data_IF_826808799650
#
_entry.id   IF_826808799650
#
_cell.length_a   1.000
_cell.length_b   1.000
_cell.length_c   1.000
_cell.angle_alpha   90.00
_cell.angle_beta   90.00
_cell.angle_gamma   90.00
#
_symmetry.space_group_name_H-M   'P 1'
#
loop_
_entity.id
_entity.type
_entity.pdbx_description
1 polymer ?
#
# COMPACT_ATOMS: atom_id res chain seq x y z
N UNK A 1 11.27 -0.82 -9.44
CA UNK A 1 10.45 1.03 -9.57
C UNK A 1 9.11 0.44 -10.71
N UNK A 2 8.08 1.18 -10.67
CA UNK A 2 7.32 0.93 -11.40
C UNK A 2 6.87 1.68 -12.88
N UNK A 3 7.19 3.10 -12.44
CA UNK A 3 7.36 4.02 -13.72
C UNK A 3 8.34 3.32 -14.92
N UNK A 4 7.36 2.93 -16.22
CA UNK A 4 8.07 2.64 -17.55
C UNK A 4 9.37 3.49 -18.05
N UNK A 5 9.23 4.75 -18.47
CA UNK A 5 9.99 5.80 -18.26
C UNK A 5 10.71 6.40 -17.44
N UNK A 6 11.43 7.39 -17.34
CA UNK A 6 12.58 7.97 -17.17
C UNK A 6 11.60 9.43 -16.44
N UNK A 7 11.22 9.66 -17.94
CA UNK A 7 10.16 11.29 -17.34
C UNK A 7 8.81 10.50 -16.70
N UNK A 8 8.73 9.85 -16.35
CA UNK A 8 7.44 9.23 -15.94
C UNK A 8 7.72 8.64 -14.46
N UNK A 9 8.81 8.83 -14.02
CA UNK A 9 9.33 8.56 -12.67
C UNK A 9 8.57 9.50 -11.55
N UNK A 10 8.95 10.53 -11.73
CA UNK A 10 8.06 11.49 -10.85
C UNK A 10 6.54 11.74 -10.78
N UNK A 11 5.91 11.98 -12.36
CA UNK A 11 4.21 11.62 -12.48
C UNK A 11 3.80 10.72 -12.20
N UNK A 12 4.13 9.38 -12.86
CA UNK A 12 3.92 8.43 -12.62
C UNK A 12 3.76 7.85 -14.34
N UNK A 13 2.75 7.16 -14.51
CA UNK A 13 2.49 6.47 -16.20
C UNK A 13 1.43 7.66 -16.67
N UNK A 14 0.97 7.57 -18.00
CA UNK A 14 -0.01 8.30 -18.44
C UNK A 14 -1.33 7.41 -18.53
N UNK A 15 -1.11 6.02 -18.38
CA UNK A 15 -1.99 5.07 -18.06
C UNK A 15 -2.45 4.51 -17.24
N UNK A 16 -2.08 4.95 -16.03
CA UNK A 16 -2.93 5.08 -14.74
C UNK A 16 -3.95 5.79 -14.24
N UNK A 17 -4.18 6.54 -15.33
CA UNK A 17 -5.56 7.62 -15.06
C UNK A 17 -6.24 7.46 -16.35
N UNK A 18 -7.30 6.84 -16.23
CA UNK A 18 -8.27 6.74 -17.29
C UNK A 18 -8.61 7.88 -17.48
N UNK A 19 -8.86 8.21 -18.68
CA UNK A 19 -9.33 9.68 -19.90
C UNK A 19 -8.61 10.62 -19.00
N UNK A 20 -6.74 10.81 -19.29
CA UNK A 20 -5.96 11.33 -19.18
C UNK A 20 -4.97 10.60 -20.41
N UNK A 21 -4.67 11.83 -20.89
CA UNK A 21 -3.37 11.59 -22.08
C UNK A 21 -2.08 11.79 -21.61
N UNK A 22 -2.26 12.81 -20.38
CA UNK A 22 -0.60 13.05 -19.60
C UNK A 22 -1.22 12.66 -18.19
N UNK A 23 -0.13 12.18 -17.44
CA UNK A 23 -0.16 12.47 -16.32
C UNK A 23 -0.70 13.68 -15.16
N UNK A 24 -1.39 13.87 -14.26
CA UNK A 24 -2.32 14.83 -13.85
C UNK A 24 -1.38 15.70 -13.27
N UNK A 25 -1.18 17.01 -13.71
CA UNK A 25 0.12 18.12 -12.80
C UNK A 25 -0.59 18.10 -11.41
N UNK A 26 -1.20 17.79 -10.80
CA UNK A 26 -2.19 18.09 -8.94
C UNK A 26 -3.19 16.54 -9.12
N UNK A 27 -2.82 15.49 -7.94
CA UNK A 27 -4.27 15.02 -7.46
C UNK A 27 -4.60 15.37 -5.99
N UNK A 28 -6.16 15.07 -6.47
CA UNK A 28 -6.85 15.39 -5.52
C UNK A 28 -6.49 14.89 -4.02
N UNK A 29 -5.80 15.79 -2.79
CA UNK A 29 -6.06 15.39 -1.63
C UNK A 29 -3.97 15.40 -1.55
N UNK A 30 -3.13 15.68 -2.42
CA UNK A 30 -1.84 15.67 -2.07
C UNK A 30 -1.42 16.95 -1.80
N UNK A 31 -0.68 16.94 -0.85
CA UNK A 31 -0.51 19.17 0.03
C UNK A 31 1.26 18.82 -0.59
N UNK A 32 1.91 19.94 -0.63
CA UNK A 32 3.47 20.15 -0.29
C UNK A 32 3.75 19.87 1.48
N UNK A 33 5.15 19.03 1.14
CA UNK A 33 5.48 19.55 2.58
C UNK A 33 5.72 20.24 2.99
N UNK A 34 5.70 20.74 4.68
CA UNK A 34 6.13 22.85 4.97
C UNK A 34 7.49 22.76 4.72
N UNK A 35 7.34 24.24 5.60
CA UNK A 35 8.59 24.95 5.07
C UNK A 35 9.96 24.37 5.68
N UNK A 36 10.09 23.70 6.45
CA UNK A 36 11.43 23.10 7.17
C UNK A 36 11.90 22.01 5.75
N UNK A 37 11.24 21.43 5.13
CA UNK A 37 11.46 20.29 3.82
C UNK A 37 12.14 20.78 2.67
N UNK A 38 13.40 20.67 2.02
CA UNK A 38 14.01 21.44 0.78
C UNK A 38 13.02 20.31 -0.45
N UNK A 39 12.45 20.77 -0.85
CA UNK A 39 11.38 20.59 -1.96
C UNK A 39 12.53 20.66 -3.60
N UNK A 40 12.45 20.12 -4.40
CA UNK A 40 12.66 20.83 -5.62
C UNK A 40 12.03 21.49 -6.20
N UNK A 41 10.54 22.00 -5.92
CA UNK A 41 9.59 23.21 -6.56
C UNK A 41 10.28 24.20 -5.94
N UNK A 42 10.88 24.15 -4.42
CA UNK A 42 11.22 25.69 -3.35
C UNK A 42 12.82 25.64 -3.83
N UNK A 43 13.57 24.93 -4.81
CA UNK A 43 15.33 25.18 -4.81
C UNK A 43 15.26 25.87 -6.28
N UNK A 44 15.82 27.02 -6.33
CA UNK A 44 16.79 27.21 -7.93
C UNK A 44 17.42 26.57 -8.22
N UNK A 45 18.16 25.73 -7.53
CA UNK A 45 19.00 24.74 -7.73
C UNK A 45 18.65 23.19 -8.32
N UNK A 46 17.33 23.08 -8.62
CA UNK A 46 16.72 21.59 -8.54
C UNK A 46 16.67 20.57 -7.59
N UNK A 47 17.52 21.28 -6.16
CA UNK A 47 17.84 20.51 -5.08
C UNK A 47 16.85 19.94 -4.36
N UNK A 48 16.79 18.72 -3.66
CA UNK A 48 15.93 18.09 -2.33
C UNK A 48 14.93 17.48 -2.52
N UNK A 49 13.95 17.19 -1.85
CA UNK A 49 13.04 16.13 -2.13
C UNK A 49 12.28 16.05 -3.24
N UNK A 50 11.58 15.02 -4.17
CA UNK A 50 10.69 15.28 -4.94
C UNK A 50 9.67 13.91 -4.46
N UNK A 51 8.56 14.43 -5.26
CA UNK A 51 7.23 13.33 -4.62
C UNK A 51 7.39 12.02 -6.06
N UNK A 52 7.88 11.26 -6.16
CA UNK A 52 7.39 9.97 -6.83
C UNK A 52 6.36 9.37 -6.26
N UNK A 53 5.36 9.55 -7.56
CA UNK A 53 3.95 9.04 -7.56
C UNK A 53 4.38 7.56 -7.82
N UNK A 54 3.71 6.24 -7.32
CA UNK A 54 2.84 5.14 -7.37
C UNK A 54 2.05 4.66 -7.86
N UNK A 55 1.57 3.47 -8.83
CA UNK A 55 0.20 2.97 -9.58
C UNK A 55 -0.69 2.94 -8.53
N UNK A 56 -1.76 3.53 -8.40
CA UNK A 56 -2.80 3.75 -7.65
C UNK A 56 -3.28 2.30 -7.53
N UNK A 57 -3.53 2.06 -6.46
CA UNK A 57 -4.26 0.47 -5.96
C UNK A 57 -5.91 0.61 -6.43
N UNK A 58 -6.18 1.56 -6.00
CA UNK A 58 -8.32 1.85 -6.38
C UNK A 58 -8.44 0.64 -7.41
N UNK A 59 -7.94 1.12 -9.20
CA UNK A 59 -8.17 0.68 -9.98
C UNK A 59 -7.94 -1.32 -10.17
N UNK A 60 -7.09 -1.81 -9.04
CA UNK A 60 -7.14 -3.00 -9.14
C UNK A 60 -7.79 -3.84 -8.30
N UNK A 61 -8.27 -3.04 -7.08
CA UNK A 61 -8.79 -3.40 -6.44
C UNK A 61 -10.60 -3.23 -6.81
N UNK A 62 -11.09 -2.72 -7.62
CA UNK A 62 -12.78 -2.49 -7.83
C UNK A 62 -12.87 -3.93 -8.33
N UNK A 63 -12.65 -4.10 -9.24
CA UNK A 63 -13.03 -5.88 -10.18
C UNK A 63 -13.44 -6.64 -8.81
N UNK A 64 -11.95 -6.72 -8.20
CA UNK A 64 -11.88 -8.14 -7.30
C UNK A 64 -13.35 -7.97 -6.12
N UNK A 65 -13.34 -6.61 -5.56
CA UNK A 65 -14.22 -5.99 -4.79
C UNK A 65 -15.63 -6.10 -5.00
N UNK A 66 -16.18 -6.48 -5.92
CA UNK A 66 -17.67 -6.28 -7.02
C UNK A 66 -17.60 -8.00 -7.14
N UNK A 67 -16.49 -8.37 -7.67
CA UNK A 67 -17.71 -10.13 -7.81
C UNK A 67 -16.99 -10.73 -7.09
N UNK A 68 -15.57 -10.57 -6.09
CA UNK A 68 -16.31 -11.84 -4.40
C UNK A 68 -17.35 -11.65 -4.25
N UNK A 69 -18.45 -10.33 -3.75
CA UNK A 69 -19.20 -10.59 -2.69
C UNK A 69 -20.59 -11.64 -3.34
N UNK A 70 -20.27 -11.23 -4.86
CA UNK A 70 -20.83 -12.13 -5.73
C UNK A 70 -21.00 -13.63 -5.86
N UNK A 71 -19.82 -13.49 -5.85
CA UNK A 71 -19.43 -15.33 -5.85
C UNK A 71 -19.87 -16.02 -4.46
N UNK A 72 -19.43 -14.88 -3.32
CA UNK A 72 -19.69 -15.66 -1.95
C UNK A 72 -21.26 -16.03 -1.94
N UNK A 73 -22.47 -14.81 -2.45
CA UNK A 73 -23.67 -15.42 -2.14
C UNK A 73 -24.09 -16.53 -3.09
N UNK A 74 -23.25 -16.32 -4.08
CA UNK A 74 -23.78 -17.14 -5.36
C UNK A 74 -23.65 -18.91 -4.98
N UNK A 75 -22.70 -18.78 -3.91
CA UNK A 75 -22.29 -20.19 -3.45
C UNK A 75 -23.41 -20.97 -2.20
N UNK A 76 -24.39 -20.04 -1.73
CA UNK A 76 -25.37 -20.83 -0.96
C UNK A 76 -26.29 -21.48 -1.74
N UNK A 77 -26.44 -21.13 -3.11
CA UNK A 77 -27.62 -21.31 -3.94
C UNK A 77 -27.81 -22.78 -4.07
N UNK A 78 -26.96 -23.64 -4.39
CA UNK A 78 -26.88 -24.82 -4.41
C UNK A 78 -27.11 -25.43 -3.07
N UNK A 79 -26.71 -25.17 -2.38
CA UNK A 79 -26.82 -25.66 -0.60
C UNK A 79 -28.18 -25.78 -0.43
N UNK A 80 -28.81 -24.43 -0.12
CA UNK A 80 -30.45 -23.67 -0.10
C UNK A 80 -31.18 -24.66 -1.42
N UNK A 81 -30.99 -24.88 -2.85
CA UNK A 81 -31.60 -25.42 -3.32
C UNK A 81 -31.25 -26.47 -4.17
N UNK A 82 -31.25 -28.28 -3.42
CA UNK A 82 -30.32 -28.94 -3.98
C UNK A 82 -30.97 -29.60 -5.17
N UNK A 83 -30.69 -30.15 -5.54
CA UNK A 83 -30.75 -31.16 -7.00
C UNK A 83 -30.84 -30.41 -8.27
N UNK A 84 -30.06 -28.91 -8.03
CA UNK A 84 -30.31 -28.48 -9.61
C UNK A 84 -29.08 -28.09 -10.02
N UNK A 85 -27.77 -28.69 -9.76
CA UNK A 85 -26.82 -28.64 -10.31
C UNK A 85 -26.09 -30.51 -10.42
N UNK A 86 -25.24 -30.82 -10.83
CA UNK A 86 -24.62 -32.23 -11.04
C UNK A 86 -24.55 -32.26 -10.17
N UNK A 87 -23.58 -31.95 -9.26
CA UNK A 87 -23.00 -31.94 -7.79
C UNK A 87 -23.70 -30.45 -6.70
N UNK A 88 -24.06 -30.11 -5.75
CA UNK A 88 -24.22 -28.90 -5.42
C UNK A 88 -23.12 -28.70 -4.48
N UNK A 89 -22.55 -29.66 -3.94
CA UNK A 89 -21.66 -29.24 -2.89
C UNK A 89 -20.09 -28.97 -3.80
N UNK A 90 -20.08 -29.43 -4.55
CA UNK A 90 -18.95 -29.08 -5.80
C UNK A 90 -19.02 -27.78 -6.29
N UNK A 91 -20.10 -27.33 -6.92
CA UNK A 91 -20.62 -26.13 -7.24
C UNK A 91 -20.50 -25.22 -6.27
N UNK A 92 -20.70 -25.35 -4.87
CA UNK A 92 -20.99 -24.17 -3.83
C UNK A 92 -19.74 -23.99 -3.59
N UNK A 93 -18.82 -25.18 -3.06
CA UNK A 93 -17.35 -24.97 -2.63
C UNK A 93 -16.61 -24.15 -3.66
N UNK A 94 -16.65 -24.78 -5.12
CA UNK A 94 -15.52 -23.46 -6.34
C UNK A 94 -16.09 -22.10 -6.20
N UNK A 95 -17.51 -21.74 -6.17
CA UNK A 95 -17.95 -20.39 -5.82
C UNK A 95 -17.46 -20.17 -5.30
N UNK A 96 -17.52 -20.29 -3.94
CA UNK A 96 -16.87 -20.35 -2.56
C UNK A 96 -15.63 -19.80 -2.14
N UNK A 97 -14.51 -21.03 -3.19
CA UNK A 97 -13.51 -20.42 -3.21
C UNK A 97 -12.98 -19.33 -4.41
N UNK A 98 -13.66 -18.69 -5.22
CA UNK A 98 -13.43 -18.76 -6.41
C UNK A 98 -13.86 -16.94 -5.70
N UNK A 99 -14.56 -17.01 -4.60
CA UNK A 99 -15.12 -15.38 -3.62
C UNK A 99 -13.53 -14.81 -2.92
N UNK A 100 -13.40 -16.03 -1.92
CA UNK A 100 -11.50 -15.17 -1.63
C UNK A 100 -10.68 -15.59 -2.10
N UNK A 101 -10.02 -15.97 -3.50
CA UNK A 101 -9.05 -16.47 -4.18
C UNK A 101 -9.18 -14.92 -5.36
N UNK A 102 -10.63 -14.35 -5.57
CA UNK A 102 -10.57 -13.09 -6.20
C UNK A 102 -9.52 -12.02 -5.17
N UNK A 103 -10.18 -11.82 -3.74
CA UNK A 103 -9.17 -10.99 -3.12
C UNK A 103 -7.81 -11.10 -3.03
N UNK A 104 -7.06 -12.24 -3.31
CA UNK A 104 -5.71 -12.30 -2.92
C UNK A 104 -4.64 -11.55 -3.65
N UNK A 105 -4.93 -11.67 -4.94
CA UNK A 105 -3.98 -9.93 -6.21
C UNK A 105 -3.69 -8.62 -5.32
N UNK A 106 -4.28 -8.61 -4.39
CA UNK A 106 -4.57 -7.17 -3.44
C UNK A 106 -3.26 -7.17 -2.74
N UNK A 107 -3.54 -8.56 -2.39
CA UNK A 107 -1.96 -8.60 -1.35
C UNK A 107 -0.39 -8.56 -1.96
N UNK A 108 -0.42 -9.06 -3.07
CA UNK A 108 0.76 -8.69 -4.04
C UNK A 108 1.08 -7.41 -4.70
N UNK A 109 0.23 -6.07 -4.11
CA UNK A 109 1.18 -5.11 -3.99
C UNK A 109 1.70 -4.33 -3.47
N UNK A 110 2.36 -5.22 -1.99
CA UNK A 110 3.45 -4.90 -1.38
C UNK A 110 4.68 -4.41 -2.33
N UNK A 111 5.62 -3.73 -1.62
CA UNK A 111 7.36 -3.34 -2.06
C UNK A 111 8.06 -4.09 -1.67
N UNK A 112 7.17 -5.43 -1.27
CA UNK A 112 9.00 -6.44 -1.62
C UNK A 112 9.45 -6.48 0.19
N UNK A 113 9.47 -5.32 0.50
CA UNK A 113 10.23 -5.50 1.79
C UNK A 113 9.16 -5.86 2.88
N UNK A 114 9.76 -6.12 4.23
CA UNK A 114 9.03 -6.86 5.43
C UNK A 114 8.33 -5.30 6.04
N UNK A 115 6.34 -5.71 6.21
CA UNK A 115 6.31 -5.31 6.72
C UNK A 115 6.27 -5.10 8.25
N UNK A 116 6.90 -4.30 8.92
CA UNK A 116 7.38 -4.24 10.57
C UNK A 116 6.46 -4.04 11.45
N UNK A 117 5.15 -4.26 11.15
CA UNK A 117 3.88 -4.39 11.94
C UNK A 117 3.83 -5.68 13.10
N UNK A 118 4.25 -4.92 14.55
CA UNK A 118 4.45 -6.05 15.25
C UNK A 118 3.25 -7.34 15.86
N UNK A 119 1.94 -7.15 15.26
CA UNK A 119 1.30 -8.40 15.69
C UNK A 119 0.77 -8.85 14.54
N UNK A 120 0.78 -10.43 15.04
CA UNK A 120 0.62 -11.55 14.21
C UNK A 120 -1.11 -11.67 13.47
N UNK A 121 -2.01 -11.20 13.57
CA UNK A 121 -3.13 -10.71 12.86
C UNK A 121 -2.69 -9.50 11.78
N UNK A 122 -2.07 -8.54 12.14
CA UNK A 122 -1.51 -7.52 11.00
C UNK A 122 -1.05 -8.14 9.76
N UNK A 123 -0.12 -9.54 9.90
CA UNK A 123 0.63 -10.49 9.25
C UNK A 123 -0.45 -10.66 7.84
N UNK A 124 -1.51 -10.87 8.33
CA UNK A 124 -2.59 -11.23 7.65
C UNK A 124 -4.01 -10.49 7.04
N UNK A 125 -3.46 -9.12 6.92
CA UNK A 125 -4.36 -7.98 7.30
C UNK A 125 -3.89 -8.04 5.12
N UNK A 126 -4.90 -7.51 4.59
CA UNK A 126 -6.07 -7.19 4.50
C UNK A 126 -7.57 -8.09 5.85
N UNK A 127 -7.13 -9.42 5.70
CA UNK A 127 -7.98 -10.27 5.63
C UNK A 127 -8.43 -10.42 7.20
N UNK A 128 -9.68 -10.38 7.39
CA UNK A 128 -10.23 -10.44 9.37
C UNK A 128 -10.32 -12.39 9.60
N UNK A 129 -8.89 -12.60 9.73
CA UNK A 129 -8.67 -13.92 10.23
C UNK A 129 -9.16 -14.22 11.51
N UNK A 130 -9.97 -13.14 12.38
CA UNK A 130 -10.68 -13.90 13.52
C UNK A 130 -11.95 -14.44 13.16
N UNK A 131 -12.89 -13.31 12.27
CA UNK A 131 -14.36 -14.63 11.85
C UNK A 131 -13.82 -15.85 10.80
N UNK A 132 -12.84 -15.53 10.00
CA UNK A 132 -12.44 -16.76 9.66
C UNK A 132 -11.76 -17.87 10.13
N UNK A 133 -11.40 -17.35 11.73
CA UNK A 133 -10.62 -18.73 12.54
C UNK A 133 -12.50 -19.43 13.11
N UNK A 134 -13.50 -18.52 13.55
CA UNK A 134 -14.68 -18.75 14.16
C UNK A 134 -15.26 -19.83 12.71
N UNK A 135 -15.28 -19.19 11.59
CA UNK A 135 -15.93 -19.94 10.88
C UNK A 135 -15.72 -21.59 10.26
N UNK A 136 -13.87 -21.61 9.99
CA UNK A 136 -13.24 -22.51 10.25
C UNK A 136 -13.66 -23.46 11.21
N UNK A 137 -13.76 -23.06 12.57
CA UNK A 137 -13.57 -23.68 13.86
C UNK A 137 -15.58 -24.71 14.12
N UNK A 138 -16.29 -23.50 13.45
CA UNK A 138 -17.70 -23.92 13.72
C UNK A 138 -17.87 -24.71 12.51
N UNK A 139 -17.83 -25.08 11.47
CA UNK A 139 -17.83 -25.46 9.89
C UNK A 139 -18.13 -26.94 10.47
N UNK A 140 -17.50 -27.66 11.13
CA UNK A 140 -17.11 -29.16 11.61
C UNK A 140 -18.27 -29.66 11.88
N UNK A 141 -18.87 -28.64 12.88
CA UNK A 141 -20.60 -29.08 13.39
C UNK A 141 -21.29 -29.48 12.47
N UNK A 142 -21.06 -29.14 11.35
CA UNK A 142 -22.27 -29.09 11.16
C UNK A 142 -22.22 -30.93 10.12
N UNK A 143 -21.32 -31.63 10.20
CA UNK A 143 -21.12 -32.80 9.61
C UNK A 143 -21.93 -33.83 10.96
N UNK A 144 -20.74 -33.20 11.93
CA UNK A 144 -21.22 -34.26 13.39
C UNK A 144 -22.32 -33.84 14.35
N UNK A 145 -23.45 -32.79 13.95
CA UNK A 145 -24.25 -32.34 15.00
C UNK A 145 -25.83 -32.25 14.03
N UNK A 146 -25.25 -30.74 13.35
CA UNK A 146 -26.49 -30.83 12.77
C UNK A 146 -26.30 -29.70 11.59
N UNK A 147 -26.63 -30.07 10.26
CA UNK A 147 -26.58 -29.58 8.74
C UNK A 147 -26.98 -27.75 9.11
N UNK A 148 -27.66 -27.31 9.66
CA UNK A 148 -28.19 -26.22 9.86
C UNK A 148 -27.45 -25.42 10.59
N UNK A 149 -26.33 -26.16 10.95
CA UNK A 149 -24.94 -25.17 11.41
C UNK A 149 -23.80 -24.99 10.48
N UNK A 150 -24.40 -25.07 9.49
CA UNK A 150 -23.00 -24.99 8.28
C UNK A 150 -23.65 -23.53 8.12
N UNK A 151 -24.96 -22.71 8.10
CA UNK A 151 -25.13 -21.51 8.26
C UNK A 151 -24.26 -20.71 9.24
N UNK A 152 -24.37 -20.79 9.80
CA UNK A 152 -23.40 -20.30 11.85
C UNK A 152 -22.07 -20.16 10.97
N UNK A 153 -21.43 -21.08 10.34
CA UNK A 153 -20.32 -20.92 9.70
C UNK A 153 -20.14 -20.60 8.59
N UNK A 154 -21.04 -20.62 7.85
CA UNK A 154 -21.11 -19.54 6.41
C UNK A 154 -21.44 -18.11 6.83
N UNK A 155 -21.91 -17.56 7.92
CA UNK A 155 -22.58 -16.11 8.63
C UNK A 155 -20.76 -15.77 8.79
N UNK A 156 -20.00 -16.30 9.54
CA UNK A 156 -19.39 -16.26 10.07
C UNK A 156 -18.12 -15.61 9.00
N UNK A 157 -18.14 -16.72 7.78
CA UNK A 157 -17.33 -16.15 6.50
C UNK A 157 -18.09 -14.94 6.05
N UNK A 158 -19.02 -14.92 5.67
CA UNK A 158 -20.03 -13.49 5.45
C UNK A 158 -19.23 -12.12 6.08
N UNK A 159 -19.36 -12.19 7.12
CA UNK A 159 -18.89 -10.96 8.07
C UNK A 159 -16.99 -10.96 7.93
N UNK A 160 -16.46 -11.97 8.14
CA UNK A 160 -14.76 -11.98 7.48
C UNK A 160 -14.87 -10.89 5.96
N UNK A 161 -15.24 -11.95 5.13
CA UNK A 161 -15.28 -11.19 3.90
C UNK A 161 -16.21 -9.71 3.52
N UNK A 162 -16.74 -8.94 4.29
CA UNK A 162 -17.32 -7.80 4.35
C UNK A 162 -16.26 -6.95 5.28
N UNK A 163 -15.72 -7.31 6.03
CA UNK A 163 -14.61 -6.80 6.80
C UNK A 163 -13.12 -6.53 6.02
N UNK A 164 -13.20 -7.63 5.31
CA UNK A 164 -11.99 -7.86 4.49
C UNK A 164 -12.20 -7.18 2.99
N UNK A 165 -13.65 -7.07 2.84
CA UNK A 165 -13.51 -5.99 1.66
C UNK A 165 -13.51 -4.53 2.23
N UNK A 166 -13.79 -3.89 3.44
CA UNK A 166 -13.65 -2.81 4.36
C UNK A 166 -12.11 -2.37 4.23
N UNK A 167 -11.25 -3.37 4.64
CA UNK A 167 -9.66 -3.09 4.83
C UNK A 167 -9.35 -2.76 3.99
N UNK A 168 -9.44 -3.77 3.04
CA UNK A 168 -9.28 -3.82 1.52
C UNK A 168 -9.38 -2.12 1.03
N UNK A 169 -10.68 -1.63 0.97
CA UNK A 169 -11.04 0.05 0.80
C UNK A 169 -10.69 0.75 1.24
N UNK A 170 -10.37 0.72 2.63
CA UNK A 170 -9.87 1.51 3.64
C UNK A 170 -8.18 1.58 2.78
N UNK A 171 -7.88 0.31 3.29
CA UNK A 171 -5.83 0.81 2.46
C UNK A 171 -5.82 1.37 0.99
N UNK A 172 -6.63 0.99 -0.05
CA UNK A 172 -6.60 1.55 -1.55
C UNK A 172 -7.05 2.79 -1.54
N UNK A 173 -8.19 3.38 -0.55
CA UNK A 173 -8.17 4.85 -0.91
C UNK A 173 -7.86 5.59 -0.74
N UNK A 174 -6.13 5.53 -0.92
CA UNK A 174 -5.16 6.57 -0.41
C UNK A 174 -4.31 6.60 -1.56
N UNK A 175 -3.71 7.89 -2.16
CA UNK A 175 -2.68 8.17 -2.35
C UNK A 175 -1.36 7.44 -2.22
N UNK A 176 -0.91 6.85 -3.39
CA UNK A 176 0.40 6.13 -2.96
C UNK A 176 1.51 6.81 -3.76
N UNK A 177 2.38 6.98 -3.12
CA UNK A 177 3.53 8.03 -3.66
C UNK A 177 5.21 7.76 -2.16
N UNK A 178 5.72 8.10 -2.82
CA UNK A 178 7.10 7.75 -2.01
C UNK A 178 7.98 8.73 -2.16
N UNK A 179 8.69 9.49 -1.37
CA UNK A 179 9.47 10.95 -1.39
C UNK A 179 11.13 10.52 -1.88
N UNK A 180 11.89 10.78 -2.68
CA UNK A 180 13.19 10.67 -3.38
C UNK A 180 14.19 12.06 -2.53
N UNK A 181 15.32 11.26 -2.63
CA UNK A 181 16.10 12.54 -2.35
C UNK A 181 17.28 11.97 -2.98
N UNK A 182 18.10 12.38 -3.96
CA UNK A 182 19.54 12.11 -4.91
C UNK A 182 20.34 12.44 -4.04
N UNK A 183 21.45 11.42 -4.28
CA UNK A 183 22.33 11.48 -2.92
C UNK A 183 23.96 10.80 -3.87
N UNK A 184 24.97 11.17 -3.47
CA UNK A 184 25.99 10.36 -3.70
C UNK A 184 26.23 9.62 -2.62
N UNK A 185 26.37 8.07 -3.14
CA UNK A 185 26.30 6.72 -1.91
C UNK A 185 27.10 7.27 -0.70
N UNK A 186 28.67 7.86 -1.02
CA UNK A 186 29.58 8.42 0.41
C UNK A 186 28.87 9.31 1.11
N UNK A 187 27.91 9.78 0.36
CA UNK A 187 27.14 11.00 1.58
C UNK A 187 26.58 10.13 2.63
N UNK A 188 26.09 8.89 2.14
CA UNK A 188 25.07 8.58 3.62
C UNK A 188 26.05 7.75 4.71
N UNK A 189 25.68 8.53 5.56
CA UNK A 189 25.92 7.77 7.13
C UNK A 189 25.41 8.28 7.81
N UNK A 190 25.00 7.51 9.27
CA UNK A 190 23.89 7.09 10.51
C UNK A 190 23.72 8.92 10.68
N UNK A 191 24.72 9.53 11.23
CA UNK A 191 24.71 11.06 11.32
C UNK A 191 23.99 12.32 10.40
N UNK A 192 23.43 11.61 9.61
CA UNK A 192 22.62 12.45 8.46
C UNK A 192 21.53 12.07 8.95
N UNK A 193 21.08 11.53 9.56
CA UNK A 193 19.18 10.79 9.72
C UNK A 193 18.99 12.13 11.13
N UNK A 194 17.53 12.31 10.73
CA UNK A 194 16.98 13.55 11.83
C UNK A 194 16.61 12.86 13.03
N UNK A 195 16.64 13.46 13.73
CA UNK A 195 16.17 12.72 15.49
C UNK A 195 15.08 12.03 15.27
N UNK A 196 14.16 10.76 16.23
CA UNK A 196 13.83 9.66 15.63
C UNK A 196 13.91 8.55 14.65
N UNK A 197 14.76 8.92 14.40
CA UNK A 197 15.12 7.60 12.96
C UNK A 197 16.41 6.82 13.49
N UNK A 198 16.04 5.73 13.59
CA UNK A 198 17.70 4.43 13.89
C UNK A 198 17.58 3.91 13.15
N UNK A 199 19.18 4.03 12.75
CA UNK A 199 19.72 3.83 10.89
C UNK A 199 19.85 1.39 11.38
N UNK A 200 19.31 1.33 10.27
CA UNK A 200 19.70 -0.14 10.24
C UNK A 200 20.83 -0.50 9.57
N UNK A 201 21.34 0.66 8.01
CA UNK A 201 22.90 0.15 7.29
C UNK A 201 23.26 1.35 7.85
N UNK A 202 24.72 1.18 7.86
CA UNK A 202 25.77 2.51 8.12
C UNK A 202 25.80 2.78 6.85
N UNK A 203 25.92 1.83 5.82
CA UNK A 203 26.25 2.63 4.42
C UNK A 203 25.07 2.45 3.32
N UNK A 204 24.78 3.39 1.98
CA UNK A 204 23.86 3.18 1.00
C UNK A 204 24.16 1.48 0.54
N UNK A 205 22.82 1.06 0.05
CA UNK A 205 22.58 0.12 -0.18
C UNK A 205 20.94 0.59 -0.87
N UNK A 206 21.09 -0.84 -1.69
CA UNK A 206 18.99 -1.20 -2.52
C UNK A 206 19.09 -1.86 -0.97
N UNK A 207 17.31 -1.21 -0.76
CA UNK A 207 16.61 -1.82 0.21
C UNK A 207 16.81 -0.90 1.67
N UNK A 208 16.24 -1.73 3.00
CA UNK A 208 16.61 -1.01 4.44
C UNK A 208 17.46 -0.08 4.58
N UNK A 209 17.38 1.04 5.27
CA UNK A 209 18.56 2.00 5.33
C UNK A 209 18.13 2.56 7.20
N UNK A 210 17.21 2.95 6.98
CA UNK A 210 16.71 3.34 8.43
C UNK A 210 14.88 3.16 8.45
N UNK A 211 15.05 3.32 9.91
CA UNK A 211 13.21 3.01 10.46
C UNK A 211 12.61 4.62 11.69
N UNK A 212 11.25 4.61 11.39
CA UNK A 212 10.81 5.81 12.48
C UNK A 212 10.98 5.20 13.95
N UNK A 213 11.02 5.09 14.80
CA UNK A 213 11.09 4.75 15.99
C UNK A 213 9.35 5.04 16.91
N UNK A 214 9.24 6.12 16.35
CA UNK A 214 7.92 6.88 16.97
C UNK A 214 6.40 6.30 16.83
N UNK A 215 5.17 6.06 17.59
CA UNK A 215 4.29 5.26 17.30
C UNK A 215 3.31 5.65 16.25
N UNK A 216 2.98 5.02 14.96
CA UNK A 216 2.61 5.67 14.24
C UNK A 216 1.02 4.31 13.81
N UNK A 217 -0.42 4.89 14.19
CA UNK A 217 -1.01 4.26 14.21
C UNK A 217 -1.63 3.65 12.64
N UNK A 218 -1.58 2.34 12.65
CA UNK A 218 -1.77 1.69 11.67
C UNK A 218 -0.37 1.48 10.52
N UNK A 219 0.76 2.51 11.16
CA UNK A 219 1.52 2.78 9.38
C UNK A 219 3.02 2.13 10.61
N UNK A 220 3.94 2.39 9.53
CA UNK A 220 5.08 2.39 9.99
C UNK A 220 5.55 3.36 9.02
N UNK A 221 7.33 3.93 9.52
CA UNK A 221 7.96 4.62 8.50
C UNK A 221 9.24 4.02 8.02
N UNK A 222 9.61 4.01 6.71
CA UNK A 222 11.34 4.02 6.45
C UNK A 222 11.62 4.77 5.23
N UNK A 223 13.11 4.55 5.91
CA UNK A 223 14.09 5.42 4.67
C UNK A 223 14.35 3.81 3.99
N UNK A 224 14.66 3.76 2.61
CA UNK A 224 14.92 2.64 1.99
C UNK A 224 15.79 3.21 0.34
N UNK A 225 17.16 2.78 0.42
CA UNK A 225 17.85 2.88 -0.62
C UNK A 225 17.59 2.52 -2.21
N UNK A 226 17.33 3.15 -2.94
CA UNK A 226 17.12 2.94 -3.93
C UNK A 226 18.27 3.53 -5.35
N UNK A 227 18.39 2.54 -6.47
CA UNK A 227 19.22 3.01 -7.37
C UNK A 227 18.46 2.92 -8.56
N UNK A 228 18.55 3.90 -9.52
CA UNK A 228 18.12 3.86 -11.18
C UNK A 228 19.25 4.24 -12.09
N UNK A 229 19.68 3.80 -12.58
CA UNK A 229 20.28 4.00 -13.65
C UNK A 229 22.25 4.43 -12.99
N UNK A 230 22.75 5.70 -12.96
CA UNK A 230 23.59 6.14 -12.38
C UNK A 230 23.59 6.72 -11.14
N UNK A 231 22.41 6.83 -11.08
CA UNK A 231 21.54 8.08 -9.77
C UNK A 231 21.08 6.56 -8.39
N UNK A 232 21.76 6.93 -7.18
CA UNK A 232 20.95 6.87 -6.16
C UNK A 232 20.48 7.12 -5.12
N UNK A 233 19.68 7.07 -4.84
CA UNK A 233 18.16 8.16 -4.08
C UNK A 233 18.25 7.41 -2.57
N UNK A 234 17.83 8.23 -1.45
CA UNK A 234 17.23 7.79 -0.78
C UNK A 234 15.99 8.07 -0.69
N UNK A 235 14.65 7.08 -0.11
CA UNK A 235 13.27 7.25 -0.19
C UNK A 235 12.39 7.07 0.91
N UNK A 236 11.98 8.09 1.37
CA UNK A 236 11.38 7.78 2.43
C UNK A 236 9.55 7.35 1.96
N UNK A 237 9.09 6.46 3.14
CA UNK A 237 8.23 5.88 2.69
C UNK A 237 7.22 5.76 4.02
N UNK A 238 5.84 5.44 3.49
CA UNK A 238 4.67 5.77 4.86
C UNK A 238 3.94 4.07 4.20
N UNK A 239 4.30 3.38 4.90
CA UNK A 239 3.66 2.15 4.85
C UNK A 239 2.27 1.99 5.87
N UNK A 240 1.39 1.39 5.32
CA UNK A 240 0.14 0.82 6.15
C UNK A 240 0.33 -0.56 6.33
N UNK A 241 -0.44 -1.00 7.74
CA UNK A 241 -0.39 -2.11 8.03
C UNK A 241 -0.59 -3.65 6.57
N UNK A 242 -1.28 -3.24 5.60
CA UNK A 242 -1.44 -3.42 4.50
C UNK A 242 -0.13 -4.46 4.00
N UNK A 243 1.04 -3.44 3.55
CA UNK A 243 2.44 -3.11 3.32
C UNK A 243 2.14 -2.43 1.87
N UNK A 244 1.04 -1.26 1.82
CA UNK A 244 0.73 -0.40 0.43
C UNK A 244 1.61 0.73 1.05
N UNK A 245 2.17 1.32 0.37
CA UNK A 245 2.95 3.00 0.35
C UNK A 245 1.66 3.56 0.26
N UNK A 246 1.75 4.70 1.24
CA UNK A 246 0.82 5.75 0.91
C UNK A 246 1.62 7.16 0.96
N UNK A 247 1.38 8.21 0.43
CA UNK A 247 1.72 9.14 0.35
C UNK A 247 1.87 9.86 1.50
N UNK A 248 2.65 10.54 2.01
CA UNK A 248 3.24 10.87 3.30
C UNK A 248 2.29 12.47 3.32
N UNK A 249 2.34 13.32 2.02
CA UNK A 249 1.58 14.53 2.22
C UNK A 249 0.86 14.23 1.49
N UNK A 250 -0.17 14.02 2.21
CA UNK A 250 -1.49 13.86 1.98
C UNK A 250 -2.30 14.77 3.17
N UNK A 251 -3.40 15.49 3.08
CA UNK A 251 -4.34 16.07 3.55
C UNK A 251 -4.83 15.06 4.81
N UNK A 252 -4.93 13.86 4.56
CA UNK A 252 -5.22 12.91 5.56
C UNK A 252 -4.05 12.35 6.85
N UNK A 253 -2.81 12.82 6.08
CA UNK A 253 -1.79 12.58 7.21
C UNK A 253 -1.38 13.98 7.80
N UNK A 254 -1.57 14.92 6.99
CA UNK A 254 -0.75 16.39 7.06
C UNK A 254 -1.47 16.69 8.25
N UNK A 255 -2.87 17.04 8.48
CA UNK A 255 -3.85 17.20 9.26
C UNK A 255 -3.76 16.71 10.26
N UNK A 256 -3.53 15.32 10.55
CA UNK A 256 -3.16 14.75 11.71
C UNK A 256 -2.46 14.83 12.90
N UNK A 257 -2.57 14.88 14.21
CA UNK A 257 -1.71 15.11 14.69
C UNK A 257 -0.56 14.10 15.27
N UNK A 258 -0.76 13.11 15.35
CA UNK A 258 -0.42 11.64 15.59
C UNK A 258 0.50 11.58 14.53
N UNK A 259 1.19 12.34 13.42
CA UNK A 259 1.94 12.23 12.11
C UNK A 259 2.92 13.36 11.88
N UNK A 260 2.56 14.49 12.89
CA UNK A 260 3.38 15.72 13.17
C UNK A 260 4.56 15.67 13.30
N UNK A 261 4.85 14.94 14.48
CA UNK A 261 6.07 14.66 14.59
C UNK A 261 7.71 14.33 13.52
N UNK A 262 6.55 12.83 12.77
CA UNK A 262 7.16 12.50 11.41
C UNK A 262 7.40 13.38 10.20
N UNK A 263 6.29 14.25 10.03
CA UNK A 263 6.60 14.80 8.65
C UNK A 263 7.15 16.73 9.05
N UNK A 264 7.19 16.93 10.02
CA UNK A 264 7.45 18.40 10.34
C UNK A 264 9.54 18.56 9.72
N UNK A 265 9.71 17.62 10.00
CA UNK A 265 10.83 17.69 9.33
C UNK A 265 11.75 16.60 8.63
N UNK A 266 12.48 16.88 7.38
CA UNK A 266 12.86 15.66 6.34
C UNK A 266 13.53 14.82 7.54
N UNK A 267 13.63 13.17 6.76
CA UNK A 267 14.01 12.20 7.37
C UNK A 267 16.00 12.33 7.48
N UNK A 268 16.32 13.28 6.81
CA UNK A 268 17.77 13.42 6.42
C UNK A 268 17.70 14.70 6.84
N UNK A 269 19.34 16.04 6.81
CA UNK A 269 19.60 16.83 7.60
C UNK A 269 20.06 17.48 6.06
N UNK A 270 20.70 16.52 5.16
CA UNK A 270 21.04 17.09 4.09
C UNK A 270 20.22 17.27 2.65
N UNK A 271 20.43 18.52 1.92
CA UNK A 271 19.64 18.49 1.06
C UNK A 271 19.93 17.82 -0.58
N UNK A 272 21.21 17.03 -0.30
CA UNK A 272 20.73 16.11 -1.66
C UNK A 272 21.36 16.49 -2.82
N UNK A 273 21.87 15.69 -3.94
CA UNK A 273 21.99 16.46 -5.65
C UNK A 273 21.03 16.67 -5.76
N UNK A 274 22.04 17.25 -6.79
CA UNK A 274 21.47 17.78 -8.19
C UNK A 274 20.13 17.18 -9.11
N UNK A 275 18.86 17.14 -9.18
CA UNK A 275 18.34 16.01 -9.85
C UNK A 275 18.49 16.29 -11.50
N UNK A 276 18.52 15.27 -12.19
CA UNK A 276 18.66 14.71 -13.42
C UNK A 276 17.88 15.29 -14.68
N UNK A 277 18.02 16.26 -15.31
CA UNK A 277 17.05 16.63 -16.39
C UNK A 277 16.50 15.58 -16.74
N UNK A 278 16.73 14.65 -17.39
CA UNK A 278 15.99 13.46 -17.83
C UNK A 278 15.02 13.17 -17.31
N UNK A 279 15.05 13.00 -15.78
CA UNK A 279 13.70 12.56 -14.71
C UNK A 279 12.44 13.55 -14.59
N UNK A 280 12.55 14.76 -15.38
CA UNK A 280 11.92 15.75 -15.96
C UNK A 280 10.67 15.93 -17.10
N UNK A 281 9.50 16.01 -17.36
CA UNK A 281 9.26 15.96 -18.93
C UNK A 281 8.94 17.54 -19.28
N UNK A 282 9.88 17.71 -20.20
CA UNK A 282 9.81 19.31 -20.88
C UNK A 282 8.52 19.76 -21.20
N UNK A 283 8.11 20.78 -20.26
CA UNK A 283 6.59 21.33 -20.34
C UNK A 283 6.69 22.12 -21.11
N UNK A 284 7.40 22.42 -22.18
CA UNK A 284 6.71 22.69 -23.65
C UNK A 284 6.48 21.56 -25.00
N UNK A 285 5.12 21.52 -25.09
CA UNK A 285 4.08 20.97 -26.34
C UNK A 285 2.79 20.52 -25.64
#
# INVERSE_FOLDING_TARGET
MQAAGDSDLLMGSPNWFPNSEKAPLHITGEVNPGENWDTISKSSSRRGWARQRLQPVGQKVLYPTAWAPFFLVASAVPLAFPGRTPDDQTVATILFLASWLLLTPIINQKDGLPNRFPSFPSKFHPFDITFIVLGVLVFPLHIFIDSRIGWFSFLFFCIAHYKTIQNIVSAANRNSARWLLPIEVEDYSEDILSKGWRSISKRHKNGPLAIWEGDLPNYTADIVGVTRGEVSFVAFNLKHKSGILHDPFSTCFTENQQFHTLLENPPTKISGEIWPEHYFTNEEE
#
